data_IF_529116710030
#
_entry.id   IF_529116710030
#
_cell.length_a   1.000
_cell.length_b   1.000
_cell.length_c   1.000
_cell.angle_alpha   90.00
_cell.angle_beta   90.00
_cell.angle_gamma   90.00
#
_symmetry.space_group_name_H-M   'P 1'
#
loop_
_entity.id
_entity.type
_entity.pdbx_description
1 polymer ?
#
# COMPACT_ATOMS: atom_id res chain seq x y z
N UNK A 1 -7.05 22.06 4.02
CA UNK A 1 -7.04 22.06 5.36
C UNK A 1 -6.02 21.28 6.14
N UNK A 2 -5.84 20.24 5.93
CA UNK A 2 -4.50 19.68 6.55
C UNK A 2 -3.13 19.67 5.89
N UNK A 3 -3.02 20.20 4.82
CA UNK A 3 -1.64 20.39 4.19
C UNK A 3 -1.99 21.67 3.45
N UNK A 4 -1.08 22.95 3.69
CA UNK A 4 -1.38 23.92 2.56
C UNK A 4 0.08 24.39 1.61
N UNK A 5 0.02 23.89 0.29
CA UNK A 5 1.41 24.18 0.29
C UNK A 5 2.16 25.69 0.40
N UNK A 6 1.27 26.68 -0.41
CA UNK A 6 0.96 28.05 -0.15
C UNK A 6 1.11 28.68 1.30
N UNK A 7 0.73 27.84 1.98
CA UNK A 7 1.18 28.39 3.41
C UNK A 7 2.28 29.31 3.47
N UNK A 8 2.70 30.82 3.62
CA UNK A 8 3.61 31.31 3.60
C UNK A 8 4.37 31.18 5.21
N UNK A 9 5.84 30.76 5.32
CA UNK A 9 6.54 30.93 5.93
C UNK A 9 7.56 32.00 6.14
N UNK A 10 7.13 32.51 7.44
CA UNK A 10 7.87 34.00 7.71
C UNK A 10 8.39 33.92 9.39
N UNK A 11 9.72 33.90 9.19
CA UNK A 11 10.66 34.12 8.02
C UNK A 11 10.91 32.95 7.08
N UNK A 12 11.20 33.58 5.62
CA UNK A 12 10.92 32.39 4.74
C UNK A 12 12.27 31.89 4.86
N UNK A 13 12.78 30.18 4.94
CA UNK A 13 13.88 29.90 5.44
C UNK A 13 14.59 30.20 3.62
N UNK A 14 15.88 30.36 3.55
CA UNK A 14 16.87 30.55 2.43
C UNK A 14 16.90 29.27 1.18
N UNK A 15 16.45 27.98 2.04
CA UNK A 15 17.30 26.59 1.39
C UNK A 15 15.68 25.94 1.16
N UNK A 16 14.70 26.67 1.83
CA UNK A 16 13.57 25.67 2.20
C UNK A 16 13.64 24.58 3.64
N UNK A 17 12.99 23.71 4.05
CA UNK A 17 12.57 23.16 4.73
C UNK A 17 13.43 21.67 3.72
N UNK A 18 14.34 21.45 4.34
CA UNK A 18 15.30 20.77 3.61
C UNK A 18 14.91 19.45 3.88
N UNK A 19 15.55 17.62 3.22
CA UNK A 19 15.68 16.64 3.62
C UNK A 19 16.26 16.89 4.65
N UNK A 20 16.46 15.96 5.31
CA UNK A 20 17.65 15.29 6.21
C UNK A 20 18.85 15.05 5.24
N UNK A 21 20.18 14.86 5.25
CA UNK A 21 20.98 15.23 4.10
C UNK A 21 21.41 13.37 3.83
N UNK A 22 21.08 12.68 4.47
CA UNK A 22 21.11 11.15 4.66
C UNK A 22 20.10 10.79 3.55
N UNK A 23 19.21 11.88 2.87
CA UNK A 23 17.76 11.34 2.44
C UNK A 23 17.52 11.89 0.87
N UNK A 24 19.38 12.38 0.72
CA UNK A 24 19.59 12.84 -0.33
C UNK A 24 19.57 12.22 -1.55
N UNK A 25 19.24 10.93 -1.84
CA UNK A 25 19.57 10.14 -2.58
C UNK A 25 19.13 9.50 -3.59
N UNK A 26 19.39 9.11 -5.65
CA UNK A 26 18.88 8.84 -5.51
C UNK A 26 17.68 7.79 -5.39
N UNK A 27 18.10 6.76 -4.80
CA UNK A 27 17.62 5.56 -4.60
C UNK A 27 16.66 5.96 -3.76
N UNK A 28 16.51 6.96 -2.79
CA UNK A 28 15.50 7.77 -2.11
C UNK A 28 14.29 8.04 -2.86
N UNK A 29 14.79 8.67 -3.83
CA UNK A 29 13.53 9.48 -4.92
C UNK A 29 13.26 8.47 -5.80
N UNK A 30 13.36 7.16 -6.08
CA UNK A 30 13.38 6.60 -6.96
C UNK A 30 12.07 5.49 -6.57
N UNK A 31 12.29 4.74 -5.18
CA UNK A 31 11.72 3.66 -4.50
C UNK A 31 10.45 3.99 -4.10
N UNK A 32 9.86 5.19 -3.43
CA UNK A 32 8.58 5.57 -2.82
C UNK A 32 7.58 5.68 -4.11
N UNK A 33 7.99 6.16 -5.24
CA UNK A 33 6.97 5.92 -6.27
C UNK A 33 6.48 4.83 -7.00
N UNK A 34 7.44 3.74 -6.49
CA UNK A 34 7.60 1.95 -6.84
C UNK A 34 6.21 1.60 -5.83
N UNK A 35 6.90 2.02 -4.72
CA UNK A 35 6.00 1.42 -3.74
C UNK A 35 4.38 2.04 -3.45
N UNK A 36 4.58 3.14 -4.13
CA UNK A 36 3.22 4.00 -4.15
C UNK A 36 2.28 3.27 -5.66
N UNK A 37 3.06 3.33 -6.56
CA UNK A 37 2.14 2.50 -7.38
C UNK A 37 1.61 1.15 -7.09
N UNK A 38 2.37 0.63 -6.62
CA UNK A 38 1.78 -0.58 -5.64
C UNK A 38 0.75 -0.92 -4.56
N UNK A 39 1.06 -0.08 -3.69
CA UNK A 39 -0.54 0.23 -2.96
C UNK A 39 -1.57 0.86 -3.80
N UNK A 40 -1.34 1.81 -4.59
CA UNK A 40 -2.49 2.28 -5.41
C UNK A 40 -2.87 1.07 -6.41
N UNK A 41 -1.73 0.78 -7.36
CA UNK A 41 -2.51 -0.82 -7.87
C UNK A 41 -3.43 -1.61 -7.07
N UNK A 42 -3.37 -1.50 -6.07
CA UNK A 42 -4.42 -2.92 -5.92
C UNK A 42 -6.03 -2.26 -5.37
N UNK A 43 -6.01 -1.25 -5.30
CA UNK A 43 -7.36 -0.03 -5.26
C UNK A 43 -7.88 -0.80 -6.53
N UNK A 44 -7.45 -1.35 -7.93
CA UNK A 44 -8.18 -2.34 -9.17
C UNK A 44 -8.81 -2.97 -8.59
N UNK A 45 -8.00 -4.63 -7.89
CA UNK A 45 -9.00 -5.81 -7.33
C UNK A 45 -9.74 -5.83 -6.58
N UNK A 46 -9.19 -4.62 -5.64
CA UNK A 46 -10.26 -4.14 -4.68
C UNK A 46 -11.69 -3.78 -5.18
N UNK A 47 -11.70 -2.60 -5.93
CA UNK A 47 -12.72 -2.15 -6.51
C UNK A 47 -14.04 -3.30 -7.36
N UNK A 48 -13.00 -4.26 -7.95
CA UNK A 48 -13.55 -5.28 -8.52
C UNK A 48 -14.10 -6.16 -7.63
N UNK A 49 -13.87 -6.63 -6.49
CA UNK A 49 -13.99 -7.59 -5.48
C UNK A 49 -15.33 -6.89 -4.69
N UNK A 50 -15.84 -5.44 -4.74
CA UNK A 50 -16.43 -4.80 -3.87
C UNK A 50 -17.39 -5.00 -5.45
N UNK A 51 -17.34 -4.52 -6.40
CA UNK A 51 -18.23 -4.85 -7.11
C UNK A 51 -18.84 -6.02 -7.57
N UNK A 52 -18.13 -7.49 -7.79
CA UNK A 52 -18.66 -8.72 -7.40
C UNK A 52 -19.64 -9.22 -6.39
N UNK A 53 -19.09 -8.96 -4.89
CA UNK A 53 -20.09 -9.04 -4.02
C UNK A 53 -21.57 -8.39 -4.06
N UNK A 54 -21.29 -6.94 -4.30
CA UNK A 54 -22.75 -5.71 -4.74
C UNK A 54 -23.59 -6.96 -5.73
N UNK A 55 -22.94 -7.35 -6.87
CA UNK A 55 -23.35 -7.97 -7.82
C UNK A 55 -24.03 -9.60 -7.42
N UNK A 56 -23.27 -10.13 -6.62
CA UNK A 56 -23.82 -11.22 -5.62
C UNK A 56 -23.33 -12.33 -6.82
N UNK A 57 -22.51 -12.15 -8.14
CA UNK A 57 -21.99 -12.84 -9.01
C UNK A 57 -20.15 -12.57 -9.19
N UNK A 58 -19.83 -13.88 -9.40
CA UNK A 58 -17.99 -13.58 -9.66
C UNK A 58 -18.04 -14.12 -11.27
N UNK A 59 -17.99 -13.52 -11.22
CA UNK A 59 -17.51 -14.28 -13.07
C UNK A 59 -16.07 -14.29 -13.29
N UNK A 60 -15.80 -15.19 -14.31
CA UNK A 60 -14.05 -15.61 -14.59
C UNK A 60 -13.86 -14.67 -15.43
N UNK A 61 -14.93 -13.99 -16.59
CA UNK A 61 -14.54 -12.36 -17.31
C UNK A 61 -13.45 -11.50 -15.90
N UNK A 62 -14.16 -11.29 -14.76
CA UNK A 62 -13.62 -10.56 -13.82
C UNK A 62 -12.24 -10.86 -13.40
N UNK A 63 -11.90 -11.83 -13.29
CA UNK A 63 -10.52 -12.12 -13.07
C UNK A 63 -9.59 -12.00 -13.93
N UNK A 64 -10.03 -12.03 -15.13
CA UNK A 64 -9.30 -11.88 -16.14
C UNK A 64 -8.52 -10.25 -16.63
N UNK A 65 -9.66 -9.78 -15.91
CA UNK A 65 -9.40 -7.93 -16.00
C UNK A 65 -8.53 -7.85 -14.94
N UNK A 66 -8.75 -8.09 -13.66
CA UNK A 66 -8.34 -7.58 -12.37
C UNK A 66 -6.46 -8.23 -12.39
N UNK A 67 -6.67 -9.74 -12.87
CA UNK A 67 -5.02 -10.27 -12.88
C UNK A 67 -3.96 -9.30 -13.04
N UNK A 68 -4.26 -8.79 -14.13
CA UNK A 68 -2.90 -7.69 -15.13
C UNK A 68 -2.41 -6.71 -13.53
N UNK A 69 -3.71 -6.37 -13.36
CA UNK A 69 -3.51 -5.01 -12.38
C UNK A 69 -2.95 -5.46 -11.10
N UNK A 70 -3.15 -6.62 -10.88
CA UNK A 70 -2.33 -7.44 -9.57
C UNK A 70 -1.21 -7.57 -9.78
N UNK A 71 -0.95 -8.00 -11.03
CA UNK A 71 0.77 -8.52 -11.37
C UNK A 71 1.76 -7.41 -11.07
N UNK A 72 0.91 -6.35 -11.80
CA UNK A 72 1.95 -4.72 -12.16
C UNK A 72 1.84 -4.11 -10.45
N UNK A 73 0.65 -4.22 -9.56
CA UNK A 73 0.92 -3.70 -8.52
C UNK A 73 1.73 -4.54 -7.53
N UNK A 74 1.62 -6.02 -7.70
CA UNK A 74 2.87 -7.05 -7.10
C UNK A 74 4.44 -6.36 -7.13
N UNK A 75 4.47 -6.36 -8.52
CA UNK A 75 5.57 -6.08 -9.47
C UNK A 75 6.25 -4.62 -9.33
N UNK A 76 5.38 -3.75 -8.81
CA UNK A 76 5.91 -2.35 -8.35
C UNK A 76 6.24 -2.65 -6.85
N UNK A 77 5.66 -2.92 -6.03
CA UNK A 77 6.03 -3.80 -4.81
C UNK A 77 7.53 -3.89 -4.78
N UNK A 78 7.61 -5.38 -5.29
CA UNK A 78 9.03 -5.95 -5.52
C UNK A 78 9.92 -5.35 -5.84
N UNK A 79 9.49 -4.41 -6.98
CA UNK A 79 10.34 -3.26 -7.63
C UNK A 79 10.87 -2.58 -6.11
N UNK A 80 10.01 -1.68 -5.86
CA UNK A 80 10.20 -0.78 -4.87
C UNK A 80 10.96 -1.03 -3.04
N UNK A 81 10.48 -2.66 -2.80
CA UNK A 81 11.11 -3.01 -2.19
C UNK A 81 12.69 -3.71 -1.89
N UNK A 82 12.48 -3.66 -3.19
CA UNK A 82 14.14 -3.93 -3.64
C UNK A 82 15.52 -2.79 -3.47
N UNK A 83 14.68 -1.90 -4.35
CA UNK A 83 15.73 -0.35 -3.83
C UNK A 83 15.21 0.01 -2.88
N UNK A 84 14.75 0.11 -2.09
CA UNK A 84 14.63 0.25 -0.88
C UNK A 84 15.57 -0.41 -0.05
N UNK A 85 15.53 -2.30 0.04
CA UNK A 85 16.52 -2.28 0.97
C UNK A 85 17.76 -2.04 0.47
N UNK A 86 17.96 -2.27 -1.18
CA UNK A 86 19.48 -1.55 -1.68
C UNK A 86 19.97 -0.51 -1.05
N UNK A 87 19.35 1.06 -1.25
CA UNK A 87 19.45 2.04 -0.83
C UNK A 87 19.66 2.53 0.80
N UNK A 88 19.11 1.20 1.43
CA UNK A 88 19.30 1.42 2.89
C UNK A 88 20.65 0.60 4.08
N UNK A 89 20.99 -0.49 2.78
CA UNK A 89 22.38 -0.99 3.10
C UNK A 89 23.35 -0.14 2.84
N UNK A 90 23.10 0.48 1.34
CA UNK A 90 24.14 1.56 1.18
C UNK A 90 24.16 2.74 1.75
N UNK A 91 23.41 3.45 1.75
CA UNK A 91 23.71 4.64 2.81
C UNK A 91 23.28 5.10 4.28
N UNK A 92 21.96 4.03 4.60
CA UNK A 92 21.97 4.19 6.02
C UNK A 92 23.23 2.79 7.15
N UNK A 93 23.67 2.20 6.13
CA UNK A 93 24.90 1.45 6.58
C UNK A 93 24.05 0.04 7.32
N UNK A 94 22.86 -0.14 7.14
CA UNK A 94 22.21 -1.28 8.18
C UNK A 94 22.83 -2.70 7.96
N UNK A 95 23.28 -3.67 9.13
CA UNK A 95 24.23 -4.04 9.37
C UNK A 95 23.42 -5.42 8.13
N UNK A 96 22.92 -5.02 7.20
CA UNK A 96 22.56 -6.43 6.13
C UNK A 96 21.20 -5.82 5.16
N UNK A 97 21.16 -6.15 4.23
CA UNK A 97 19.95 -5.77 2.60
C UNK A 97 18.19 -6.49 3.63
N UNK A 98 18.43 -6.82 4.89
CA UNK A 98 16.98 -7.20 5.49
C UNK A 98 17.14 -6.87 6.76
N UNK A 99 17.33 -6.05 7.37
CA UNK A 99 17.39 -4.72 8.14
C UNK A 99 15.95 -4.47 8.55
N UNK A 100 15.22 -4.06 9.43
CA UNK A 100 13.83 -4.02 8.71
C UNK A 100 13.36 -2.64 9.71
N UNK A 101 13.00 -1.51 9.07
CA UNK A 101 12.26 -0.47 9.83
C UNK A 101 10.91 -0.53 9.59
N UNK A 102 9.96 -0.28 10.80
CA UNK A 102 8.86 -0.01 11.08
C UNK A 102 7.95 0.11 9.35
N UNK A 103 8.38 1.29 8.89
CA UNK A 103 7.97 1.81 7.69
C UNK A 103 8.14 0.68 6.50
N UNK A 104 9.29 -0.20 6.32
CA UNK A 104 9.52 -1.02 5.12
C UNK A 104 8.72 -2.26 5.84
N UNK A 105 8.37 -2.51 6.84
CA UNK A 105 7.04 -3.81 7.12
C UNK A 105 6.16 -3.27 6.62
N UNK A 106 5.70 -2.06 6.57
CA UNK A 106 4.34 -1.66 6.27
C UNK A 106 3.86 -2.08 4.97
N UNK A 107 5.12 -2.30 3.95
CA UNK A 107 4.83 -2.30 2.35
C UNK A 107 5.59 -4.18 2.10
N UNK A 108 5.68 -3.88 3.07
CA UNK A 108 5.60 -6.34 3.35
C UNK A 108 4.66 -6.87 3.41
N UNK A 109 3.73 -6.27 4.30
CA UNK A 109 2.55 -7.07 4.48
C UNK A 109 1.49 -6.88 3.12
N UNK A 110 1.00 -5.83 2.30
CA UNK A 110 0.57 -6.36 1.40
C UNK A 110 1.09 -6.55 0.13
N UNK A 111 2.49 -6.72 0.03
CA UNK A 111 3.05 -7.68 -0.77
C UNK A 111 3.51 -9.41 -0.22
N UNK A 112 3.31 -9.53 0.69
CA UNK A 112 2.92 -10.62 1.31
C UNK A 112 1.26 -11.55 0.86
N UNK A 113 -0.02 -10.39 1.17
CA UNK A 113 -1.13 -10.69 0.70
C UNK A 113 -1.63 -10.60 -0.65
N UNK A 114 -0.56 -10.08 -1.68
CA UNK A 114 -1.11 -10.06 -3.06
C UNK A 114 0.18 -11.23 -3.53
N UNK A 115 0.56 -11.59 -2.47
CA UNK A 115 1.47 -12.53 -3.52
C UNK A 115 0.53 -13.98 -3.09
N UNK A 116 -0.09 -14.10 -2.38
CA UNK A 116 -1.33 -15.17 -1.79
C UNK A 116 -2.58 -14.69 -3.16
N UNK A 117 -2.96 -13.43 -2.92
CA UNK A 117 -3.95 -13.10 -3.99
C UNK A 117 -3.81 -13.48 -5.37
N UNK A 118 -2.34 -13.51 -5.99
CA UNK A 118 -1.87 -13.91 -7.31
C UNK A 118 -1.69 -14.89 -7.32
N UNK A 119 -1.71 -16.31 -6.40
CA UNK A 119 -1.76 -17.66 -6.42
C UNK A 119 -3.96 -17.95 -6.70
N UNK A 120 -4.43 -17.51 -5.57
CA UNK A 120 -5.88 -17.69 -5.54
C UNK A 120 -6.35 -17.30 -6.70
N UNK A 121 -6.41 -16.12 -7.49
CA UNK A 121 -6.97 -15.33 -8.76
C UNK A 121 -6.31 -16.86 -9.89
N UNK A 122 -5.16 -17.60 -10.07
CA UNK A 122 -4.50 -18.31 -10.80
C UNK A 122 -5.49 -19.86 -10.30
N UNK A 123 -5.79 -20.07 -9.03
CA UNK A 123 -6.44 -21.39 -8.79
C UNK A 123 -8.06 -20.71 -9.21
N UNK A 124 -8.48 -19.64 -9.12
CA UNK A 124 -9.99 -19.26 -9.27
C UNK A 124 -9.98 -19.25 -10.76
N UNK A 125 -9.28 -18.95 -11.10
CA UNK A 125 -9.09 -18.83 -13.05
C UNK A 125 -9.19 -20.42 -13.90
N UNK A 126 -8.59 -21.15 -13.05
CA UNK A 126 -8.39 -22.47 -13.88
C UNK A 126 -9.38 -23.40 -13.69
N UNK A 127 -10.04 -23.36 -12.24
CA UNK A 127 -10.41 -24.23 -11.21
C UNK A 127 -11.94 -23.88 -11.05
N UNK A 128 -12.22 -22.55 -11.07
CA UNK A 128 -13.45 -22.21 -10.39
C UNK A 128 -13.35 -22.31 -8.61
N UNK A 129 -12.18 -22.32 -8.38
CA UNK A 129 -12.01 -22.93 -6.53
C UNK A 129 -11.59 -21.46 -5.85
N UNK A 130 -11.91 -21.32 -4.83
CA UNK A 130 -11.11 -20.04 -4.11
C UNK A 130 -12.17 -18.87 -4.58
N UNK A 131 -13.08 -18.80 -4.73
CA UNK A 131 -13.54 -17.36 -5.15
C UNK A 131 -14.14 -16.68 -4.23
N UNK A 132 -14.29 -17.31 -2.78
CA UNK A 132 -14.55 -16.14 -2.05
C UNK A 132 -12.90 -15.72 -1.20
N UNK A 133 -11.90 -16.63 -1.16
CA UNK A 133 -11.22 -16.44 -0.61
C UNK A 133 -10.17 -15.52 -1.54
N UNK A 134 -10.22 -15.55 -3.13
CA UNK A 134 -10.27 -14.48 -3.86
C UNK A 134 -10.42 -13.23 -3.72
N UNK A 135 -11.84 -12.91 -3.28
CA UNK A 135 -11.96 -11.81 -3.01
C UNK A 135 -11.78 -10.95 -1.64
N UNK A 136 -11.62 -11.92 -0.39
CA UNK A 136 -11.14 -11.47 0.64
C UNK A 136 -9.52 -11.09 0.42
N UNK A 137 -8.66 -11.74 -0.61
CA UNK A 137 -7.14 -11.41 -0.34
C UNK A 137 -7.59 -10.20 -0.68
N UNK A 138 -8.05 -9.62 -1.92
CA UNK A 138 -8.20 -8.44 -2.69
C UNK A 138 -8.59 -7.40 -1.99
N UNK A 139 -9.31 -7.46 -0.79
CA UNK A 139 -9.97 -6.90 0.16
C UNK A 139 -8.74 -6.47 0.76
N UNK A 140 -7.98 -7.73 1.67
CA UNK A 140 -6.85 -7.53 2.70
C UNK A 140 -5.63 -6.83 1.77
N UNK A 141 -5.36 -7.05 0.70
CA UNK A 141 -4.50 -6.41 -0.14
C UNK A 141 -4.27 -4.60 -0.11
N UNK A 142 -5.32 -4.46 -0.69
CA UNK A 142 -5.90 -2.74 -0.58
C UNK A 142 -5.57 -2.35 1.03
N UNK A 143 -6.48 -3.36 1.78
CA UNK A 143 -6.65 -2.22 3.33
C UNK A 143 -5.36 -2.69 3.81
N UNK A 144 -3.86 -3.82 3.50
CA UNK A 144 -3.04 -3.69 3.73
C UNK A 144 -2.17 -2.41 3.67
N UNK A 145 -2.57 -1.98 2.36
CA UNK A 145 -1.90 -0.79 1.48
C UNK A 145 -2.43 0.80 2.24
N UNK A 146 -3.17 0.62 2.66
CA UNK A 146 -4.05 1.60 2.97
C UNK A 146 -3.61 1.89 4.88
N UNK A 147 -3.24 0.62 5.23
CA UNK A 147 -2.99 0.87 7.11
C UNK A 147 -1.00 0.73 6.78
N UNK A 148 -0.61 0.71 5.57
CA UNK A 148 1.13 0.74 5.43
C UNK A 148 0.75 3.00 5.69
N UNK A 149 -0.07 2.87 4.52
CA UNK A 149 -0.28 4.55 4.29
C UNK A 149 -0.36 5.10 5.74
N UNK A 150 -1.21 4.90 6.92
CA UNK A 150 -1.42 5.34 7.49
C UNK A 150 -0.68 5.32 9.15
N UNK A 151 0.58 4.29 9.07
CA UNK A 151 1.47 4.31 9.76
C UNK A 151 2.44 4.61 9.34
N UNK A 152 2.78 5.28 8.19
CA UNK A 152 4.01 6.38 7.74
C UNK A 152 3.43 7.66 7.91
N UNK A 153 2.25 7.79 7.97
CA UNK A 153 2.13 9.59 7.95
C UNK A 153 1.03 9.99 9.38
N UNK A 154 0.91 9.07 9.90
CA UNK A 154 -0.16 9.35 11.10
C UNK A 154 1.05 9.72 12.21
N UNK A 155 2.17 9.35 12.57
CA UNK A 155 3.40 9.80 13.16
C UNK A 155 3.17 8.45 14.51
N UNK A 156 2.67 7.04 14.54
CA UNK A 156 2.24 6.83 15.80
C UNK A 156 3.41 5.80 15.29
N UNK A 157 4.60 5.68 14.63
CA UNK A 157 5.38 4.90 14.47
C UNK A 157 6.85 5.85 14.18
N UNK A 158 8.05 5.32 15.06
CA UNK A 158 9.25 6.26 15.16
C UNK A 158 9.98 5.25 13.83
N UNK A 159 10.57 6.27 12.82
CA UNK A 159 11.20 6.00 11.44
C UNK A 159 11.70 6.74 10.62
N UNK A 160 13.03 6.57 10.33
CA UNK A 160 13.73 7.57 9.63
C UNK A 160 12.48 7.91 8.16
N UNK A 161 11.69 7.34 8.01
CA UNK A 161 11.31 7.29 6.80
C UNK A 161 9.59 8.13 7.25
N UNK A 162 9.29 8.70 8.50
CA UNK A 162 8.29 9.16 9.00
C UNK A 162 8.17 10.80 8.65
N UNK A 163 7.91 11.24 7.63
CA UNK A 163 7.91 12.86 7.36
C UNK A 163 7.02 13.04 6.72
N UNK A 164 6.90 14.79 7.42
CA UNK A 164 5.58 15.31 7.27
C UNK A 164 4.27 14.53 8.20
N UNK A 165 4.85 14.05 9.40
CA UNK A 165 3.69 13.81 10.15
C UNK A 165 2.44 14.92 10.87
N UNK A 166 1.79 14.56 10.80
CA UNK A 166 0.89 15.94 11.04
C UNK A 166 -0.41 14.42 12.07
N UNK A 167 -0.94 14.72 13.15
CA UNK A 167 -1.68 13.68 14.26
C UNK A 167 -3.20 13.93 13.23
N UNK A 168 -3.47 15.38 13.05
CA UNK A 168 -4.74 15.48 12.08
C UNK A 168 -5.22 14.96 10.87
N UNK A 169 -3.83 14.60 9.93
CA UNK A 169 -3.79 13.69 8.92
C UNK A 169 -3.77 12.51 9.27
N UNK A 170 -3.30 12.17 10.12
CA UNK A 170 -3.24 10.41 10.77
C UNK A 170 -4.83 10.17 11.25
N UNK A 171 -5.50 10.81 11.79
CA UNK A 171 -6.90 10.35 12.08
C UNK A 171 -8.02 10.77 10.89
N UNK A 172 -7.71 11.39 9.74
CA UNK A 172 -8.64 11.49 8.93
C UNK A 172 -7.97 9.99 7.89
N UNK A 173 -6.89 9.80 7.80
CA UNK A 173 -6.33 8.35 6.81
C UNK A 173 -6.91 7.63 8.16
N UNK A 174 -6.73 7.11 9.25
CA UNK A 174 -7.92 6.07 10.41
C UNK A 174 -9.28 6.11 10.21
N UNK A 175 -9.60 7.40 9.89
CA UNK A 175 -11.56 7.20 9.51
C UNK A 175 -11.64 6.58 8.42
N UNK A 176 -10.79 7.07 7.04
CA UNK A 176 -11.08 6.61 6.22
C UNK A 176 -10.80 4.76 5.66
N UNK A 177 -9.85 4.96 6.61
CA UNK A 177 -9.48 2.89 7.11
C UNK A 177 -10.24 2.21 7.35
N UNK A 178 -10.98 2.95 8.38
CA UNK A 178 -12.14 2.15 9.18
C UNK A 178 -13.60 2.07 8.46
N UNK A 179 -13.86 3.13 7.78
CA UNK A 179 -14.79 2.98 6.73
C UNK A 179 -14.61 2.35 5.38
N UNK A 180 -13.45 1.94 4.72
CA UNK A 180 -13.41 1.48 3.89
C UNK A 180 -13.06 -0.35 4.22
N UNK A 181 -12.16 -0.63 5.41
CA UNK A 181 -11.78 -1.33 5.85
C UNK A 181 -13.29 -2.24 6.13
N UNK A 182 -13.76 -1.55 7.14
CA UNK A 182 -14.83 -2.24 7.84
C UNK A 182 -16.48 -2.40 6.84
N UNK A 183 -16.50 -1.24 6.18
CA UNK A 183 -17.32 -1.33 4.74
C UNK A 183 -17.27 -2.55 3.64
N UNK A 184 -16.04 -3.01 3.58
CA UNK A 184 -15.29 -4.13 3.14
C UNK A 184 -15.49 -5.60 3.59
N UNK A 185 -15.42 -5.46 4.14
CA UNK A 185 -15.29 -6.67 5.24
C UNK A 185 -17.08 -7.04 5.58
N UNK A 186 -17.81 -5.80 6.12
CA UNK A 186 -18.93 -6.61 6.47
C UNK A 186 -19.85 -6.55 5.15
N UNK A 187 -19.14 -6.03 3.74
CA UNK A 187 -19.97 -6.81 2.36
C UNK A 187 -19.34 -7.77 2.20
N UNK A 188 -18.49 -8.34 2.63
CA UNK A 188 -17.68 -10.06 2.66
C UNK A 188 -18.59 -10.38 3.19
N UNK A 189 -18.44 -10.20 4.37
CA UNK A 189 -19.48 -10.95 5.65
C UNK A 189 -21.01 -11.47 5.05
N UNK A 190 -21.50 -10.31 4.80
CA UNK A 190 -23.02 -10.05 3.74
C UNK A 190 -23.03 -10.94 2.51
N UNK A 191 -22.70 -11.05 2.02
CA UNK A 191 -22.80 -11.40 0.22
C UNK A 191 -21.78 -12.17 -0.01
N UNK A 192 -20.60 -12.94 0.34
CA UNK A 192 -19.75 -13.64 0.53
C UNK A 192 -20.45 -15.14 -0.12
N UNK A 193 -20.26 -15.57 -1.19
CA UNK A 193 -20.47 -17.12 -2.23
C UNK A 193 -19.57 -18.21 -1.07
#
# INVERSE_FOLDING_TARGET
>A
FTSNPFARLLPVPLEGADLNPLLQDPGLIIHPPMLYCGYVGFAVPFAFAIAALLEGRMDARWLRWTRPWTNVAWAMLTVGIALGSWWAYYELGWGGWWFWDPVENASFMPWLVGTALLHSQAVTEKRGSFASWTLLLAIAAFSLSLLGTFLVRSGVLTSVHAFAADPSRGLFILVFLLAVVGGSLLLYALRAP
#
